data_IF_475005035383
#
_entry.id   IF_475005035383
#
_cell.length_a   1.000
_cell.length_b   1.000
_cell.length_c   1.000
_cell.angle_alpha   90.00
_cell.angle_beta   90.00
_cell.angle_gamma   90.00
#
_symmetry.space_group_name_H-M   'P 1'
#
loop_
_entity.id
_entity.type
_entity.pdbx_description
1 polymer ?
#
# COMPACT_ATOMS: atom_id res chain seq x y z
N UNK A 1 -30.99 31.03 24.45
CA UNK A 1 -31.01 30.86 23.09
C UNK A 1 -29.39 31.18 22.99
N UNK A 2 -28.64 30.65 22.80
CA UNK A 2 -27.69 30.82 21.55
C UNK A 2 -27.56 30.09 20.62
N UNK A 3 -27.40 30.88 19.02
CA UNK A 3 -26.71 30.37 17.92
C UNK A 3 -25.78 30.71 17.48
N UNK A 4 -24.78 29.64 17.62
CA UNK A 4 -23.67 29.53 16.74
C UNK A 4 -23.99 29.39 15.38
N UNK A 5 -23.69 30.10 14.58
CA UNK A 5 -23.75 29.47 12.87
C UNK A 5 -22.57 29.38 12.57
N UNK A 6 -21.97 28.17 12.11
CA UNK A 6 -20.97 27.76 11.15
C UNK A 6 -21.02 28.18 9.89
N UNK A 7 -20.43 28.89 9.28
CA UNK A 7 -20.14 29.17 7.84
C UNK A 7 -19.39 28.42 7.24
N UNK A 8 -19.66 26.80 7.11
CA UNK A 8 -18.54 26.24 5.91
C UNK A 8 -19.35 26.85 4.50
N UNK A 9 -18.75 28.23 3.60
CA UNK A 9 -19.08 28.40 2.42
C UNK A 9 -18.37 27.30 1.56
N UNK A 10 -18.47 26.67 0.85
CA UNK A 10 -17.79 25.86 -0.02
C UNK A 10 -17.28 26.24 -1.04
N UNK A 11 -16.02 25.96 -1.05
CA UNK A 11 -15.24 26.32 -2.26
C UNK A 11 -16.05 25.70 -3.79
N UNK A 12 -15.97 26.72 -4.66
CA UNK A 12 -16.43 26.67 -5.88
C UNK A 12 -15.17 26.21 -6.59
N UNK A 13 -15.77 25.45 -7.91
CA UNK A 13 -14.45 24.75 -8.74
C UNK A 13 -13.92 26.00 -9.55
N UNK A 14 -14.24 27.25 -9.67
CA UNK A 14 -13.34 28.41 -10.11
C UNK A 14 -12.28 28.91 -9.13
N UNK A 15 -12.71 28.55 -7.52
CA UNK A 15 -11.94 29.50 -6.87
C UNK A 15 -10.75 28.51 -6.70
N UNK A 16 -11.17 27.14 -6.73
CA UNK A 16 -9.99 25.89 -6.67
C UNK A 16 -8.88 26.17 -7.27
N UNK A 17 -9.50 26.40 -8.63
CA UNK A 17 -8.62 26.44 -10.52
C UNK A 17 -7.49 27.65 -9.91
N UNK A 18 -8.26 28.69 -9.65
CA UNK A 18 -7.82 30.29 -9.29
C UNK A 18 -6.33 29.89 -8.63
N UNK A 19 -6.80 29.00 -7.49
CA UNK A 19 -5.99 29.15 -6.27
C UNK A 19 -4.70 28.15 -7.06
N UNK A 20 -4.60 27.10 -7.99
CA UNK A 20 -3.68 26.32 -8.58
C UNK A 20 -2.42 27.26 -9.35
N UNK A 21 -3.07 28.57 -9.87
CA UNK A 21 -2.14 29.75 -11.06
C UNK A 21 -1.25 30.20 -10.11
N UNK A 22 -1.59 30.61 -9.34
CA UNK A 22 -0.36 30.89 -8.57
C UNK A 22 0.50 30.15 -7.96
N UNK A 23 0.96 29.35 -7.89
CA UNK A 23 1.83 28.75 -7.64
C UNK A 23 3.26 27.97 -8.16
N UNK A 24 2.91 28.92 -9.77
CA UNK A 24 3.32 28.87 -10.90
C UNK A 24 5.17 29.64 -10.39
N UNK A 25 5.64 30.56 -9.87
CA UNK A 25 6.50 31.54 -9.65
C UNK A 25 7.36 31.54 -8.29
N UNK A 26 8.01 30.03 -8.14
CA UNK A 26 8.80 29.91 -7.14
C UNK A 26 9.73 29.12 -7.36
N UNK A 27 10.97 29.84 -8.36
CA UNK A 27 11.96 29.17 -8.21
C UNK A 27 12.85 29.17 -7.47
N UNK A 28 13.55 28.08 -6.40
CA UNK A 28 13.91 28.46 -5.95
C UNK A 28 15.02 26.91 -5.96
N UNK A 29 16.82 26.99 -5.96
CA UNK A 29 17.55 26.40 -6.49
C UNK A 29 17.86 25.00 -6.24
N UNK A 30 18.07 23.71 -6.70
CA UNK A 30 18.73 22.89 -6.38
C UNK A 30 19.48 22.39 -5.25
N UNK A 31 19.13 22.09 -4.05
CA UNK A 31 19.73 21.17 -3.22
C UNK A 31 19.83 19.95 -3.75
N UNK A 32 21.15 19.75 -4.63
CA UNK A 32 21.62 18.60 -4.25
C UNK A 32 22.39 17.83 -3.03
N UNK A 33 20.97 16.88 -2.85
CA UNK A 33 21.88 15.67 -1.55
C UNK A 33 22.55 14.86 -1.76
N UNK A 34 23.98 15.08 -1.85
CA UNK A 34 25.00 14.00 -1.88
C UNK A 34 24.61 13.03 -1.04
N UNK A 35 24.11 11.91 -1.78
CA UNK A 35 23.94 10.51 -0.59
C UNK A 35 25.34 9.86 -0.52
N UNK A 36 26.11 9.67 0.24
CA UNK A 36 27.18 8.94 0.72
C UNK A 36 26.82 7.48 0.80
N UNK A 37 26.81 7.10 -0.36
CA UNK A 37 26.64 5.44 -0.66
C UNK A 37 28.25 5.17 0.65
N UNK A 38 27.79 4.21 1.48
CA UNK A 38 28.35 3.42 2.31
C UNK A 38 28.24 2.23 2.18
N UNK A 39 30.05 1.98 1.03
CA UNK A 39 30.05 0.85 0.88
C UNK A 39 30.48 0.01 2.23
N UNK A 40 29.27 -1.45 2.04
CA UNK A 40 29.60 -2.50 3.18
C UNK A 40 28.44 -3.76 2.49
N UNK A 41 29.08 -4.91 2.01
CA UNK A 41 29.07 -5.60 1.97
C UNK A 41 27.66 -5.81 0.40
N UNK A 42 27.39 -6.99 -0.11
CA UNK A 42 26.36 -7.07 -0.36
C UNK A 42 25.30 -6.90 0.36
N UNK A 43 24.29 -5.97 0.58
CA UNK A 43 22.92 -5.90 1.31
C UNK A 43 22.31 -7.04 1.57
N UNK A 44 22.19 -7.55 2.81
CA UNK A 44 20.94 -8.60 2.81
C UNK A 44 19.89 -8.30 2.59
N UNK A 45 19.32 -9.65 1.61
CA UNK A 45 18.37 -9.30 0.84
C UNK A 45 16.96 -8.75 1.76
N UNK A 46 16.39 -7.77 1.57
CA UNK A 46 14.98 -7.43 2.66
C UNK A 46 14.07 -8.21 2.44
N UNK A 47 13.76 -8.90 3.82
CA UNK A 47 12.37 -9.87 3.98
C UNK A 47 11.44 -8.98 4.24
N UNK A 48 10.58 -9.43 3.07
CA UNK A 48 9.40 -8.90 2.58
C UNK A 48 7.95 -9.71 3.38
N UNK A 49 7.18 -9.78 4.00
CA UNK A 49 6.05 -10.72 3.93
C UNK A 49 4.85 -10.09 3.03
N UNK A 50 5.03 -10.82 1.75
CA UNK A 50 4.11 -10.60 0.64
C UNK A 50 2.55 -11.54 1.00
N UNK A 51 1.50 -10.59 1.79
CA UNK A 51 0.12 -10.82 2.12
C UNK A 51 -0.79 -10.07 1.11
N UNK A 52 -1.28 -11.54 0.65
CA UNK A 52 -2.32 -11.48 -0.46
C UNK A 52 -3.62 -11.56 0.72
N UNK A 53 -4.82 -10.23 0.08
CA UNK A 53 -6.15 -9.83 0.79
C UNK A 53 -6.86 -10.20 0.05
N UNK A 54 -8.06 -11.23 0.42
CA UNK A 54 -9.06 -11.42 -0.14
C UNK A 54 -10.42 -12.24 0.74
N UNK A 55 -11.72 -11.84 0.47
CA UNK A 55 -12.24 -13.53 1.53
C UNK A 55 -12.52 -14.58 0.72
N UNK A 56 -13.13 -15.25 1.10
CA UNK A 56 -12.95 -16.56 0.87
C UNK A 56 -14.02 -16.90 -1.41
N UNK A 57 -13.37 -17.33 -2.51
CA UNK A 57 -14.01 -16.89 -3.62
C UNK A 57 -15.72 -17.30 -3.98
N UNK A 58 -16.14 -17.85 -2.65
CA UNK A 58 -17.46 -18.33 -2.85
C UNK A 58 -18.46 -17.72 -2.33
N UNK A 59 -17.45 -16.34 -1.85
CA UNK A 59 -19.08 -15.25 -1.30
C UNK A 59 -18.91 -13.90 -2.61
N UNK A 60 -20.07 -13.95 -2.48
CA UNK A 60 -20.35 -12.45 -3.36
C UNK A 60 -19.39 -11.56 -3.08
N UNK A 61 -18.33 -10.94 -3.76
CA UNK A 61 -18.06 -9.70 -3.65
C UNK A 61 -17.07 -9.53 -5.05
N UNK A 62 -16.34 -8.49 -5.09
CA UNK A 62 -15.30 -8.22 -6.09
C UNK A 62 -14.36 -8.98 -6.08
N UNK A 63 -13.84 -9.61 -6.99
CA UNK A 63 -13.97 -9.11 -8.55
C UNK A 63 -15.26 -10.01 -9.02
N UNK A 64 -15.31 -11.18 -8.74
CA UNK A 64 -16.27 -11.57 -8.92
C UNK A 64 -16.37 -13.14 -8.08
N UNK A 65 -17.79 -13.89 -8.16
CA UNK A 65 -17.85 -15.05 -7.17
C UNK A 65 -17.14 -16.51 -8.17
N UNK A 66 -16.38 -16.64 -7.38
CA UNK A 66 -15.30 -17.93 -8.16
C UNK A 66 -13.65 -17.42 -8.95
N UNK A 67 -13.43 -16.32 -8.39
CA UNK A 67 -12.47 -15.63 -8.80
C UNK A 67 -11.08 -16.59 -8.68
N UNK A 68 -10.29 -16.62 -9.64
CA UNK A 68 -8.99 -17.48 -9.60
C UNK A 68 -8.07 -17.00 -8.71
N UNK A 69 -8.35 -16.64 -7.47
CA UNK A 69 -7.04 -16.35 -6.71
C UNK A 69 -5.73 -16.86 -6.76
N UNK A 70 -5.93 -18.27 -6.45
CA UNK A 70 -4.71 -18.51 -6.70
C UNK A 70 -3.80 -18.17 -7.64
N UNK A 71 -4.32 -18.55 -9.18
CA UNK A 71 -3.56 -18.30 -9.83
C UNK A 71 -3.39 -16.39 -10.18
N UNK A 72 -3.87 -16.09 -9.82
CA UNK A 72 -3.47 -14.30 -9.81
C UNK A 72 -2.13 -14.07 -8.99
N UNK A 73 -2.64 -15.05 -7.06
CA UNK A 73 -1.36 -14.48 -6.43
C UNK A 73 0.41 -15.28 -7.25
N UNK A 74 0.12 -16.01 -7.62
CA UNK A 74 1.21 -16.51 -8.19
C UNK A 74 1.40 -16.24 -8.83
N UNK A 75 1.08 -15.61 -10.35
CA UNK A 75 1.17 -14.63 -11.40
C UNK A 75 1.91 -13.16 -10.90
N UNK A 76 0.99 -12.86 -9.42
CA UNK A 76 1.88 -11.59 -8.75
C UNK A 76 3.34 -11.94 -7.82
N UNK A 77 3.19 -12.62 -7.87
CA UNK A 77 4.57 -13.76 -6.78
C UNK A 77 5.42 -13.85 -7.99
N UNK A 78 5.36 -14.33 -8.73
CA UNK A 78 6.29 -14.40 -10.48
C UNK A 78 7.10 -12.85 -10.60
N UNK A 79 5.91 -11.97 -10.97
CA UNK A 79 6.12 -10.62 -11.61
C UNK A 79 7.09 -10.02 -10.32
N UNK A 80 6.83 -10.05 -8.90
CA UNK A 80 7.73 -8.94 -8.04
C UNK A 80 8.75 -9.57 -7.90
N UNK A 81 9.02 -11.24 -7.83
CA UNK A 81 10.41 -11.66 -7.94
C UNK A 81 11.50 -11.64 -8.71
N UNK A 82 10.29 -11.24 -10.09
CA UNK A 82 11.31 -11.26 -11.05
C UNK A 82 12.00 -9.73 -11.28
N UNK A 83 11.24 -8.95 -10.99
CA UNK A 83 11.24 -7.11 -11.10
C UNK A 83 12.38 -6.83 -9.96
N UNK A 84 11.82 -7.37 -8.56
CA UNK A 84 12.81 -7.12 -7.03
C UNK A 84 13.78 -8.01 -6.61
N UNK A 85 15.14 -8.30 -7.55
CA UNK A 85 15.60 -9.73 -7.44
C UNK A 85 16.44 -9.49 -5.93
N UNK A 86 16.72 -8.23 -5.48
CA UNK A 86 16.93 -8.36 -4.40
C UNK A 86 16.02 -8.17 -3.30
N UNK A 87 14.76 -8.48 -3.22
CA UNK A 87 14.09 -8.92 -1.70
C UNK A 87 13.39 -9.96 -2.07
N UNK A 88 13.34 -10.78 -1.30
CA UNK A 88 13.05 -11.94 -0.86
C UNK A 88 11.87 -12.01 -0.10
N UNK A 89 10.70 -12.16 -1.38
CA UNK A 89 9.34 -11.95 -0.89
C UNK A 89 8.90 -13.60 0.09
N UNK A 90 7.66 -13.07 1.11
CA UNK A 90 7.69 -14.41 1.29
C UNK A 90 6.23 -14.73 1.55
N UNK A 91 5.38 -15.10 0.19
CA UNK A 91 3.92 -15.48 -0.11
C UNK A 91 3.12 -15.67 1.68
N UNK A 92 1.83 -15.23 1.29
CA UNK A 92 1.03 -15.56 2.33
C UNK A 92 -0.35 -14.68 1.59
N UNK A 93 -1.56 -15.49 2.57
CA UNK A 93 -2.99 -15.25 2.49
C UNK A 93 -3.54 -14.77 3.83
N UNK A 94 -4.36 -13.58 3.85
CA UNK A 94 -5.41 -13.69 5.05
C UNK A 94 -7.00 -12.78 4.45
N UNK A 95 -7.56 -13.82 4.95
CA UNK A 95 -8.92 -13.56 4.48
C UNK A 95 -9.78 -12.70 5.35
N UNK A 96 -9.25 -12.66 6.87
CA UNK A 96 -10.16 -11.87 7.58
C UNK A 96 -8.95 -11.87 8.86
N UNK A 97 -9.10 -10.42 9.29
CA UNK A 97 -8.66 -10.28 10.66
C UNK A 97 -8.17 -11.27 11.52
N UNK A 98 -8.95 -11.99 11.59
CA UNK A 98 -8.00 -13.13 13.06
C UNK A 98 -6.77 -13.98 11.89
N UNK A 99 -6.81 -14.37 10.54
CA UNK A 99 -5.79 -15.11 9.86
C UNK A 99 -5.03 -13.81 9.77
N UNK A 100 -4.87 -12.61 9.65
CA UNK A 100 -4.18 -11.50 9.71
C UNK A 100 -3.34 -11.45 11.10
N UNK A 101 -3.80 -11.44 12.14
CA UNK A 101 -3.04 -11.58 13.73
C UNK A 101 -2.19 -12.90 13.50
N UNK A 102 -2.91 -13.94 13.19
CA UNK A 102 -2.15 -15.29 13.09
C UNK A 102 -0.83 -14.94 12.43
N UNK A 103 -1.28 -14.65 11.27
CA UNK A 103 0.48 -14.48 10.41
C UNK A 103 1.02 -13.42 11.30
N UNK A 104 0.60 -12.65 11.94
CA UNK A 104 1.50 -11.47 12.46
C UNK A 104 2.31 -12.07 13.61
N UNK A 105 1.73 -13.50 13.94
CA UNK A 105 2.85 -13.75 15.40
C UNK A 105 3.89 -14.44 15.10
N UNK A 106 4.01 -14.92 13.65
CA UNK A 106 5.27 -16.24 12.89
C UNK A 106 5.50 -14.73 12.34
N UNK A 107 5.08 -13.77 12.11
CA UNK A 107 6.43 -12.52 11.51
C UNK A 107 7.44 -11.93 11.85
N UNK A 108 8.56 -12.51 12.93
CA UNK A 108 8.70 -11.63 13.91
C UNK A 108 10.28 -11.25 13.29
N UNK A 109 10.60 -12.00 12.14
CA UNK A 109 11.62 -11.91 11.43
C UNK A 109 11.74 -10.81 9.99
N UNK A 110 10.51 -10.41 9.67
CA UNK A 110 10.22 -9.64 8.53
C UNK A 110 10.41 -8.20 8.66
N UNK A 111 11.17 -8.10 7.39
CA UNK A 111 11.63 -6.22 7.76
C UNK A 111 10.02 -5.44 7.03
N UNK A 112 9.28 -5.67 6.66
CA UNK A 112 8.15 -4.99 6.07
C UNK A 112 7.40 -5.84 5.08
N UNK A 113 5.98 -5.14 5.22
CA UNK A 113 4.81 -6.08 4.56
C UNK A 113 4.41 -5.18 2.92
N UNK A 114 4.19 -5.97 2.14
CA UNK A 114 3.58 -5.58 1.25
C UNK A 114 1.96 -6.50 0.96
N UNK A 115 1.31 -5.61 1.37
CA UNK A 115 -0.12 -5.89 1.33
C UNK A 115 -0.83 -6.13 -0.07
N UNK A 116 -1.01 -7.08 -0.74
CA UNK A 116 -1.98 -6.85 -2.37
C UNK A 116 -2.87 -7.06 -2.22
N UNK A 117 -3.68 -6.10 -2.24
CA UNK A 117 -5.46 -6.47 -2.16
C UNK A 117 -5.73 -6.70 -3.42
N UNK A 118 -6.37 -8.78 -3.47
CA UNK A 118 -6.98 -9.06 -4.66
C UNK A 118 -8.82 -8.66 -4.68
N UNK A 119 -9.10 -8.48 -3.03
CA UNK A 119 -10.18 -8.43 -2.97
C UNK A 119 -10.41 -7.79 -1.44
N UNK A 120 -11.76 -7.41 -1.06
CA UNK A 120 -12.12 -7.22 0.02
C UNK A 120 -13.56 -7.73 0.51
N UNK A 121 -13.64 -7.91 1.66
CA UNK A 121 -13.20 -7.06 3.02
C UNK A 121 -12.87 -7.66 4.40
N UNK A 122 -11.67 -7.76 4.21
CA UNK A 122 -10.70 -8.35 5.12
C UNK A 122 -10.85 -7.69 6.52
N UNK A 123 -10.30 -6.84 6.66
CA UNK A 123 -9.68 -5.95 7.30
C UNK A 123 -8.23 -5.92 8.24
N UNK A 124 -7.68 -7.13 6.78
CA UNK A 124 -6.38 -7.43 7.20
C UNK A 124 -5.42 -6.19 7.34
N UNK A 125 -5.50 -5.16 5.38
CA UNK A 125 -4.63 -4.37 5.53
C UNK A 125 -4.19 -3.44 6.89
N UNK A 126 -5.43 -2.85 7.76
CA UNK A 126 -5.40 -1.87 8.62
C UNK A 126 -4.77 -2.87 9.87
N UNK A 127 -4.95 -4.03 10.10
CA UNK A 127 -4.26 -5.19 11.36
C UNK A 127 -3.51 -4.83 11.12
N UNK A 128 -2.43 -5.01 9.78
CA UNK A 128 -0.93 -5.13 9.61
C UNK A 128 -0.06 -3.67 9.45
N UNK A 129 -1.05 -2.77 8.78
CA UNK A 129 0.08 -1.49 9.39
C UNK A 129 -0.14 -1.06 10.57
N UNK A 130 -1.09 -1.49 11.37
CA UNK A 130 -0.95 -1.15 13.01
C UNK A 130 0.26 -1.57 13.74
N UNK A 131 0.89 -2.66 13.18
CA UNK A 131 1.96 -3.39 13.56
C UNK A 131 3.02 -1.90 13.67
N UNK A 132 3.01 -0.95 13.13
CA UNK A 132 4.14 0.13 13.15
C UNK A 132 5.04 -0.30 11.85
N UNK A 133 5.64 -1.64 11.29
CA UNK A 133 6.58 -1.97 10.22
C UNK A 133 5.96 -1.17 9.63
N UNK A 134 7.50 -1.27 8.27
CA UNK A 134 6.83 -0.15 6.72
C UNK A 134 6.44 -1.16 6.25
N UNK A 135 5.23 -0.19 5.56
CA UNK A 135 3.79 -1.45 4.69
C UNK A 135 3.77 -1.04 3.07
N UNK A 136 3.55 -1.91 2.30
CA UNK A 136 2.98 -0.81 1.25
C UNK A 136 2.00 -2.01 1.30
N UNK A 137 0.39 -1.00 0.80
CA UNK A 137 -0.73 -1.47 0.09
C UNK A 137 -0.56 -1.39 -1.58
N UNK A 138 -0.97 -1.91 -1.67
CA UNK A 138 -1.31 -2.29 -3.11
C UNK A 138 -2.18 -2.62 -3.67
N UNK A 139 -3.41 -1.93 -4.65
CA UNK A 139 -4.74 -2.09 -5.01
C UNK A 139 -4.50 -3.02 -6.55
N UNK A 140 -5.07 -3.93 -5.92
CA UNK A 140 -5.45 -4.86 -7.59
C UNK A 140 -6.61 -4.31 -8.08
N UNK A 141 -6.39 -3.48 -9.67
CA UNK A 141 -7.49 -2.74 -9.88
C UNK A 141 -8.79 -3.56 -10.07
N UNK A 142 -9.64 -2.63 -9.52
CA UNK A 142 -11.17 -3.05 -9.21
C UNK A 142 -11.31 -4.11 -7.84
N UNK A 143 -10.70 -4.90 -7.83
CA UNK A 143 -10.17 -6.09 -6.86
C UNK A 143 -10.76 -5.68 -5.04
N UNK A 144 -9.38 -5.06 -5.48
CA UNK A 144 -9.13 -4.23 -4.16
C UNK A 144 -9.48 -2.99 -3.42
N UNK A 145 -9.80 -2.31 -4.72
CA UNK A 145 -9.79 -0.57 -4.51
C UNK A 145 -10.71 -0.12 -3.35
N UNK A 146 -12.04 -0.82 -3.06
CA UNK A 146 -12.72 -0.53 -1.68
C UNK A 146 -11.90 -0.23 -0.77
N UNK A 147 -11.50 -1.83 -0.69
CA UNK A 147 -10.97 -1.65 0.38
C UNK A 147 -9.14 -1.19 0.96
N UNK A 148 -8.51 -0.79 -0.18
CA UNK A 148 -7.73 0.24 -0.31
C UNK A 148 -7.68 1.37 0.26
N UNK A 149 -8.99 2.37 -0.47
CA UNK A 149 -9.42 3.33 0.02
C UNK A 149 -9.52 3.56 1.54
N UNK A 150 -9.86 2.91 1.77
CA UNK A 150 -10.42 2.77 3.24
C UNK A 150 -9.11 2.85 4.13
N UNK A 151 -8.68 2.09 3.77
CA UNK A 151 -7.59 1.13 4.56
C UNK A 151 -6.32 2.30 4.18
N UNK A 152 -5.81 2.76 3.34
CA UNK A 152 -4.78 3.79 3.03
C UNK A 152 -5.10 4.66 4.04
N UNK A 153 -6.34 5.13 3.63
CA UNK A 153 -6.93 6.88 4.50
C UNK A 153 -7.14 6.35 6.00
N UNK A 154 -7.06 5.23 6.41
CA UNK A 154 -6.91 5.33 7.88
C UNK A 154 -5.83 5.02 8.50
N UNK A 155 -4.80 4.77 7.58
CA UNK A 155 -3.64 4.39 7.67
C UNK A 155 -2.75 6.15 7.87
N UNK A 156 -3.47 6.91 6.83
CA UNK A 156 -2.78 8.15 6.95
C UNK A 156 -3.19 8.84 7.99
N UNK A 157 -4.64 9.05 8.15
CA UNK A 157 -4.93 9.83 9.50
C UNK A 157 -4.32 9.21 10.94
N UNK A 158 -3.58 8.08 10.96
CA UNK A 158 -3.29 7.43 12.15
C UNK A 158 -1.50 7.54 12.11
N UNK A 159 -1.08 8.31 10.95
CA UNK A 159 0.47 8.42 10.88
C UNK A 159 1.47 7.10 10.81
N UNK A 160 0.59 6.08 10.73
CA UNK A 160 1.18 4.77 9.98
C UNK A 160 2.40 4.41 9.13
N UNK A 161 3.33 3.72 9.27
CA UNK A 161 4.30 3.37 8.13
C UNK A 161 3.68 2.98 7.00
N UNK A 162 3.08 3.69 6.30
CA UNK A 162 2.14 2.76 5.04
C UNK A 162 2.30 3.81 3.63
N UNK A 163 2.79 3.50 2.91
CA UNK A 163 2.64 3.76 1.91
C UNK A 163 1.39 3.44 0.18
N UNK A 164 0.69 3.52 -0.33
CA UNK A 164 -0.10 2.84 -1.34
C UNK A 164 0.35 3.44 -2.89
N UNK A 165 0.18 2.25 -3.26
CA UNK A 165 -0.02 2.62 -4.84
C UNK A 165 -1.18 1.91 -5.65
N UNK A 166 -1.92 2.37 -6.15
CA UNK A 166 -3.32 2.19 -7.21
C UNK A 166 -2.44 2.79 -8.41
N UNK A 167 -2.47 1.74 -9.65
CA UNK A 167 -1.58 1.61 -10.36
C UNK A 167 -2.12 0.68 -11.57
N UNK A 168 -2.59 0.62 -12.76
CA UNK A 168 -2.78 -0.42 -13.92
C UNK A 168 -1.71 -0.69 -14.88
N UNK A 169 -0.43 -0.07 -13.93
CA UNK A 169 0.61 -0.51 -14.72
C UNK A 169 1.38 -1.38 -13.54
N UNK A 170 1.81 -3.28 -14.03
CA UNK A 170 2.64 -3.51 -12.89
C UNK A 170 4.00 -2.75 -12.22
N UNK A 171 4.87 -2.11 -13.35
CA UNK A 171 5.96 -1.20 -13.37
C UNK A 171 6.22 -0.21 -12.18
N UNK A 172 4.89 0.30 -11.69
CA UNK A 172 4.60 1.30 -10.96
C UNK A 172 4.48 0.75 -9.55
N UNK A 173 4.18 -0.37 -9.45
CA UNK A 173 4.38 -1.51 -8.43
C UNK A 173 5.57 -2.08 -7.93
N UNK A 174 6.21 -2.29 -9.17
CA UNK A 174 7.46 -2.97 -8.49
C UNK A 174 8.37 -1.67 -8.66
N UNK A 175 7.83 -0.77 -9.31
CA UNK A 175 8.95 0.86 -8.23
C UNK A 175 8.86 0.91 -6.85
N UNK A 176 7.36 1.23 -6.83
CA UNK A 176 7.22 1.31 -5.30
C UNK A 176 7.82 -0.21 -4.23
N UNK A 177 7.65 -0.88 -4.78
CA UNK A 177 8.18 -2.56 -3.44
C UNK A 177 9.64 -2.44 -3.73
N UNK A 178 10.56 -1.72 -4.87
CA UNK A 178 12.04 -1.82 -4.94
C UNK A 178 12.42 -0.73 -3.56
N UNK A 179 11.39 0.35 -2.94
CA UNK A 179 11.70 1.05 -1.61
C UNK A 179 11.35 0.32 -0.61
N UNK A 180 11.71 -1.26 -0.73
CA UNK A 180 12.17 -2.20 0.68
C UNK A 180 13.61 -2.66 0.34
N UNK A 181 14.43 -1.95 -1.15
CA UNK A 181 15.65 -2.83 -0.56
C UNK A 181 16.64 -1.64 -0.03
N UNK A 182 16.16 -0.57 0.81
CA UNK A 182 16.86 0.37 1.52
C UNK A 182 16.07 0.56 2.95
N UNK A 183 15.77 -0.52 3.58
CA UNK A 183 15.60 -1.41 4.61
C UNK A 183 16.68 -1.74 5.46
#
# INVERSE_FOLDING_TARGET
>A
MCRCGCRFHGLNRRQFLASCAACALAASPARALAAEGGAGGAPAKAKVRLVFTHIPPAKPTWPNVGYDYDGRKKDLTEKLTQACPNIEFLPATAQDRNQAKKLLEDDKSVDGYLVYLLGLWTSAPQTIAATGRPTLFVDDLYGGSGEFLVAFASARRHGQKVEGVSSSRFDDVAAAARCFEIL
#
